data_IF_075434304541
#
_entry.id   IF_075434304541
#
_cell.length_a   1.000
_cell.length_b   1.000
_cell.length_c   1.000
_cell.angle_alpha   90.00
_cell.angle_beta   90.00
_cell.angle_gamma   90.00
#
_symmetry.space_group_name_H-M   'P 1'
#
loop_
_entity.id
_entity.type
_entity.pdbx_description
1 polymer ?
#
# COMPACT_ATOMS: atom_id res chain seq x y z
N UNK A 1 27.08 41.89 10.96
CA UNK A 1 25.88 40.34 10.89
C UNK A 1 25.35 39.13 10.26
N UNK A 2 25.46 38.25 10.10
CA UNK A 2 25.16 37.23 11.84
C UNK A 2 26.03 36.44 11.75
N UNK A 3 27.41 35.77 11.43
CA UNK A 3 27.67 34.51 11.71
C UNK A 3 28.16 34.33 13.77
N UNK A 4 28.28 35.73 14.20
CA UNK A 4 27.70 35.56 15.94
C UNK A 4 26.75 35.27 16.49
N UNK A 5 25.64 35.62 15.52
CA UNK A 5 24.84 35.33 16.42
C UNK A 5 24.20 33.63 15.83
N UNK A 6 24.43 32.99 15.16
CA UNK A 6 24.32 31.44 14.52
C UNK A 6 24.99 30.89 15.28
N UNK A 7 26.39 31.11 15.60
CA UNK A 7 27.69 30.66 16.62
C UNK A 7 26.80 30.28 17.58
N UNK A 8 26.16 31.72 17.88
CA UNK A 8 25.31 31.73 20.02
C UNK A 8 24.32 30.88 19.79
N UNK A 9 23.31 30.84 18.41
CA UNK A 9 22.42 29.87 18.53
C UNK A 9 22.74 28.85 18.38
N UNK A 10 23.75 28.00 17.89
CA UNK A 10 23.91 26.83 17.50
C UNK A 10 24.71 26.07 19.27
N UNK A 11 25.53 26.83 19.40
CA UNK A 11 26.42 26.50 20.90
C UNK A 11 24.87 26.68 22.19
N UNK A 12 24.08 27.44 22.24
CA UNK A 12 23.33 27.95 22.90
C UNK A 12 21.90 26.45 23.06
N UNK A 13 21.72 25.91 21.86
CA UNK A 13 21.10 24.55 21.37
C UNK A 13 21.82 23.91 22.02
N UNK A 14 23.29 23.92 21.57
CA UNK A 14 24.23 22.08 22.08
C UNK A 14 24.60 22.44 23.49
N UNK A 15 24.33 23.39 24.27
CA UNK A 15 24.24 23.56 25.84
C UNK A 15 22.69 22.91 26.45
N UNK A 16 22.23 23.14 25.86
CA UNK A 16 20.67 22.92 26.46
C UNK A 16 20.02 21.26 26.08
N UNK A 17 20.81 20.54 25.39
CA UNK A 17 20.61 19.12 25.26
C UNK A 17 21.48 18.17 26.10
N UNK A 18 22.95 18.72 26.95
CA UNK A 18 24.06 18.00 27.35
C UNK A 18 23.23 17.14 28.95
N UNK A 19 22.24 17.23 29.17
CA UNK A 19 21.41 17.30 30.40
C UNK A 19 20.44 16.27 29.96
N UNK A 20 19.71 16.41 29.18
CA UNK A 20 18.56 15.75 28.59
C UNK A 20 18.77 14.39 27.72
N UNK A 21 18.98 13.31 28.37
CA UNK A 21 18.94 11.88 27.46
C UNK A 21 17.53 12.02 26.70
N UNK A 22 17.27 11.44 25.34
CA UNK A 22 16.69 11.57 25.24
C UNK A 22 15.60 10.36 25.27
N UNK A 23 14.38 10.18 25.48
CA UNK A 23 13.58 8.51 25.64
C UNK A 23 13.84 8.33 23.86
N UNK A 24 14.46 6.93 24.31
CA UNK A 24 13.80 6.15 23.24
C UNK A 24 13.00 5.66 23.53
N UNK A 25 12.35 5.00 22.43
CA UNK A 25 11.03 3.83 22.33
C UNK A 25 11.66 3.72 20.89
N UNK A 26 11.78 2.22 21.28
CA UNK A 26 11.14 1.21 19.73
C UNK A 26 10.53 0.39 19.37
N UNK A 27 10.15 0.23 18.70
CA UNK A 27 8.76 -0.49 18.14
C UNK A 27 9.41 -1.15 16.43
N UNK A 28 8.28 -1.92 16.15
CA UNK A 28 8.56 -2.58 14.77
C UNK A 28 7.36 -4.24 14.71
N UNK A 29 8.08 -4.18 13.59
CA UNK A 29 7.31 -5.93 13.14
C UNK A 29 8.56 -6.78 12.72
N UNK A 30 7.79 -8.07 12.84
CA UNK A 30 8.54 -9.01 12.68
C UNK A 30 7.46 -9.99 11.62
N UNK A 31 7.66 -10.45 10.40
CA UNK A 31 6.40 -10.77 9.41
C UNK A 31 7.55 -12.07 8.55
N UNK A 32 6.96 -13.26 8.49
CA UNK A 32 7.40 -14.10 7.81
C UNK A 32 6.14 -15.01 7.14
N UNK A 33 6.12 -15.24 5.78
CA UNK A 33 5.38 -15.71 4.51
C UNK A 33 5.48 -16.85 4.29
N UNK A 34 4.54 -17.77 4.13
CA UNK A 34 4.90 -19.40 3.29
C UNK A 34 3.85 -19.20 2.47
N UNK A 35 3.91 -18.97 1.21
CA UNK A 35 2.74 -19.51 0.35
C UNK A 35 3.22 -20.80 -0.84
N UNK A 36 2.30 -21.84 -1.26
CA UNK A 36 2.18 -22.83 -1.77
C UNK A 36 1.20 -22.72 -3.09
N UNK A 37 0.87 -22.37 -4.60
CA UNK A 37 0.49 -22.38 -5.35
C UNK A 37 0.24 -23.95 -6.03
N UNK A 38 -0.30 -24.91 -6.47
CA UNK A 38 -1.10 -25.72 -7.36
C UNK A 38 -2.03 -25.87 -8.07
N UNK A 39 -1.63 -25.52 -9.48
CA UNK A 39 -2.38 -25.92 -10.65
C UNK A 39 -2.69 -26.95 -10.81
N UNK A 40 -3.74 -27.72 -10.75
CA UNK A 40 -4.33 -29.19 -10.47
C UNK A 40 -4.03 -29.69 -11.78
N UNK A 41 -3.36 -29.47 -12.65
CA UNK A 41 -3.15 -29.87 -14.27
C UNK A 41 -1.62 -29.94 -14.31
N UNK A 42 -0.78 -29.41 -13.41
CA UNK A 42 0.71 -29.34 -13.43
C UNK A 42 1.33 -30.12 -12.18
N UNK A 43 2.63 -31.24 -12.56
CA UNK A 43 3.00 -31.41 -11.12
C UNK A 43 4.12 -30.81 -10.58
N UNK A 44 4.08 -29.45 -10.95
CA UNK A 44 4.87 -28.57 -9.94
C UNK A 44 3.67 -27.66 -9.18
N UNK A 45 4.54 -27.60 -7.94
CA UNK A 45 3.79 -26.34 -6.74
C UNK A 45 5.19 -25.14 -6.60
N UNK A 46 4.49 -23.64 -6.66
CA UNK A 46 5.39 -23.49 -6.66
C UNK A 46 5.37 -22.69 -5.35
N UNK A 47 6.77 -22.28 -5.20
CA UNK A 47 6.36 -21.95 -3.61
C UNK A 47 6.99 -20.45 -3.65
N UNK A 48 6.51 -19.59 -2.10
CA UNK A 48 6.56 -18.11 -2.11
C UNK A 48 7.15 -17.95 -0.47
N UNK A 49 7.93 -17.46 -0.40
CA UNK A 49 8.34 -17.12 0.91
C UNK A 49 8.78 -15.46 0.90
N UNK A 50 8.13 -14.85 2.36
CA UNK A 50 8.59 -13.86 2.20
C UNK A 50 9.19 -13.41 3.82
N UNK A 51 9.96 -12.36 4.30
CA UNK A 51 10.49 -12.38 5.51
C UNK A 51 10.19 -10.15 5.42
N UNK A 52 10.06 -10.09 6.19
CA UNK A 52 10.22 -8.59 6.73
C UNK A 52 10.60 -8.11 8.23
N UNK A 53 11.49 -7.73 8.09
CA UNK A 53 11.76 -6.31 9.59
C UNK A 53 11.85 -5.10 9.80
N UNK A 54 10.91 -4.63 9.95
CA UNK A 54 10.45 -3.30 10.15
C UNK A 54 10.77 -2.80 11.39
N UNK A 55 11.55 -1.91 11.49
CA UNK A 55 12.42 -1.07 13.09
C UNK A 55 12.23 0.25 13.13
N UNK A 56 11.26 0.92 14.30
CA UNK A 56 11.13 2.34 14.63
C UNK A 56 12.21 2.44 15.96
N UNK A 57 12.27 4.16 15.49
CA UNK A 57 13.10 4.60 16.36
C UNK A 57 12.65 6.10 17.06
N UNK A 58 11.86 5.90 17.88
CA UNK A 58 10.71 7.08 18.45
C UNK A 58 11.85 7.45 19.49
N UNK A 59 12.42 9.15 19.17
CA UNK A 59 13.44 9.88 20.14
C UNK A 59 12.48 11.22 20.76
N UNK A 60 12.33 11.06 21.97
CA UNK A 60 11.59 12.33 22.40
C UNK A 60 12.96 13.53 23.01
N UNK A 61 12.98 14.39 22.98
CA UNK A 61 13.97 15.24 23.51
C UNK A 61 13.14 15.74 24.71
N UNK A 62 12.00 16.34 24.34
CA UNK A 62 11.05 17.11 25.79
C UNK A 62 9.50 16.72 25.19
N UNK A 63 8.65 17.36 25.60
CA UNK A 63 7.54 17.60 25.15
C UNK A 63 7.03 18.03 24.26
N UNK A 64 7.53 18.99 23.14
CA UNK A 64 7.33 19.60 22.13
C UNK A 64 8.13 19.30 21.01
N UNK A 65 9.68 18.59 20.98
CA UNK A 65 10.28 18.36 20.26
C UNK A 65 10.47 16.76 20.20
N UNK A 66 9.91 15.99 19.16
CA UNK A 66 10.97 14.38 18.83
C UNK A 66 11.49 14.52 17.50
N UNK A 67 12.23 13.11 17.27
CA UNK A 67 12.60 12.82 16.12
C UNK A 67 11.78 11.31 15.84
N UNK A 68 12.06 10.46 15.14
CA UNK A 68 11.61 9.27 14.41
C UNK A 68 12.45 9.19 12.82
N UNK A 69 12.60 7.56 13.24
CA UNK A 69 13.64 6.82 12.10
C UNK A 69 13.26 5.57 11.33
N UNK A 70 13.09 5.11 10.46
CA UNK A 70 12.88 3.99 10.03
C UNK A 70 13.93 2.96 9.40
N UNK A 71 14.15 1.79 9.85
CA UNK A 71 14.69 0.92 8.91
C UNK A 71 14.03 -0.36 8.86
N UNK A 72 13.86 -1.05 7.83
CA UNK A 72 13.18 -1.61 6.97
C UNK A 72 14.32 -2.82 6.53
N UNK A 73 13.87 -3.91 6.35
CA UNK A 73 14.55 -5.46 6.15
C UNK A 73 13.72 -5.90 5.44
N UNK A 74 13.38 -6.50 4.07
CA UNK A 74 12.63 -7.50 3.17
C UNK A 74 13.72 -8.34 2.45
N UNK A 75 13.05 -9.59 2.45
CA UNK A 75 14.13 -10.81 1.73
C UNK A 75 12.52 -11.41 1.02
N UNK A 76 12.32 -12.01 0.21
CA UNK A 76 11.32 -12.82 -0.67
C UNK A 76 12.17 -13.62 -1.41
N UNK A 77 11.81 -15.24 -1.44
CA UNK A 77 12.57 -16.25 -2.38
C UNK A 77 10.98 -16.93 -3.08
N UNK A 78 11.32 -17.06 -4.34
CA UNK A 78 10.27 -17.90 -5.11
C UNK A 78 10.84 -19.34 -5.81
N UNK A 79 10.76 -20.53 -5.37
CA UNK A 79 10.97 -21.59 -6.18
C UNK A 79 9.91 -21.66 -6.97
N UNK A 80 10.90 -21.86 -8.34
CA UNK A 80 9.56 -22.57 -9.84
C UNK A 80 8.84 -21.67 -10.85
N UNK A 81 10.13 -20.22 -10.74
CA UNK A 81 10.20 -19.35 -11.90
C UNK A 81 11.91 -19.72 -12.92
N UNK A 82 11.61 -20.86 -13.75
CA UNK A 82 12.87 -20.79 -14.30
C UNK A 82 12.86 -20.71 -15.63
N UNK A 83 11.79 -19.68 -16.01
CA UNK A 83 11.92 -19.00 -17.02
C UNK A 83 11.04 -18.04 -17.55
N UNK A 84 11.67 -17.04 -16.82
CA UNK A 84 11.11 -15.32 -17.78
C UNK A 84 12.25 -14.74 -18.35
N UNK A 85 11.80 -15.56 -19.95
CA UNK A 85 12.57 -14.92 -20.74
C UNK A 85 12.47 -13.42 -21.36
N UNK A 86 13.75 -13.32 -21.02
CA UNK A 86 14.22 -11.48 -21.68
C UNK A 86 14.96 -10.75 -20.60
N UNK A 87 14.94 -11.43 -19.33
CA UNK A 87 16.25 -11.12 -18.37
C UNK A 87 17.66 -12.13 -18.28
N UNK A 88 18.40 -11.77 -18.76
CA UNK A 88 19.99 -12.87 -18.52
C UNK A 88 20.22 -12.55 -17.16
N UNK A 89 19.44 -13.37 -16.24
CA UNK A 89 19.92 -13.86 -15.07
C UNK A 89 20.55 -14.92 -15.05
N UNK A 90 21.63 -15.11 -15.56
CA UNK A 90 22.80 -15.95 -15.60
C UNK A 90 22.54 -17.23 -15.01
N UNK A 91 22.58 -18.52 -15.81
CA UNK A 91 22.65 -20.24 -15.73
C UNK A 91 22.20 -20.84 -13.86
N UNK A 92 22.01 -19.72 -13.32
CA UNK A 92 21.51 -20.74 -11.96
C UNK A 92 20.36 -20.07 -11.22
N UNK A 93 19.61 -19.72 -12.02
CA UNK A 93 18.47 -18.52 -11.28
C UNK A 93 17.17 -19.42 -10.52
N UNK A 94 17.97 -19.73 -9.71
CA UNK A 94 17.36 -19.71 -8.24
C UNK A 94 17.57 -18.49 -7.20
N UNK A 95 16.17 -17.89 -7.15
CA UNK A 95 16.26 -16.47 -6.25
C UNK A 95 17.03 -17.40 -4.80
N UNK A 96 18.10 -16.80 -5.14
CA UNK A 96 19.32 -16.98 -3.88
C UNK A 96 18.22 -16.73 -2.48
N UNK A 97 18.47 -17.60 -1.69
CA UNK A 97 17.50 -17.55 0.02
C UNK A 97 17.69 -16.45 0.56
N UNK A 98 16.83 -15.85 0.53
CA UNK A 98 15.77 -14.67 1.31
C UNK A 98 17.62 -13.62 2.24
N UNK A 99 17.93 -12.72 1.20
CA UNK A 99 19.17 -11.89 1.58
C UNK A 99 18.85 -10.45 2.07
N UNK A 100 17.83 -10.31 2.99
CA UNK A 100 17.35 -8.84 3.45
C UNK A 100 18.14 -8.35 3.26
N UNK A 101 18.32 -6.88 2.89
CA UNK A 101 19.62 -5.53 2.68
C UNK A 101 18.66 -5.18 3.49
N UNK A 102 18.87 -4.41 4.62
CA UNK A 102 18.35 -3.42 5.98
C UNK A 102 18.62 -2.18 4.84
N UNK A 103 17.20 -1.54 4.47
CA UNK A 103 17.00 -0.40 3.93
C UNK A 103 16.75 0.91 5.04
N UNK A 104 17.21 2.58 4.49
CA UNK A 104 16.69 3.45 5.68
C UNK A 104 15.13 3.54 4.76
N UNK A 105 14.11 3.22 5.57
CA UNK A 105 12.73 3.60 5.32
C UNK A 105 12.24 5.48 5.35
N UNK A 106 13.04 6.08 6.15
CA UNK A 106 12.55 7.35 6.31
C UNK A 106 12.86 8.06 7.69
N UNK A 107 13.38 9.54 7.72
CA UNK A 107 13.28 9.71 8.74
C UNK A 107 12.72 11.56 9.20
N UNK A 108 12.29 11.71 9.86
CA UNK A 108 11.68 13.05 10.37
C UNK A 108 12.08 13.63 11.90
N UNK A 109 12.10 15.11 12.04
CA UNK A 109 11.65 15.74 13.48
C UNK A 109 10.61 16.87 13.26
N UNK A 110 9.78 16.47 14.55
CA UNK A 110 8.55 16.76 14.82
C UNK A 110 8.81 18.20 15.91
N UNK A 111 8.06 19.04 15.54
CA UNK A 111 7.40 20.10 16.68
C UNK A 111 6.16 19.55 17.06
N UNK A 112 5.40 19.47 18.11
CA UNK A 112 4.40 19.61 18.80
C UNK A 112 4.13 20.39 19.02
N UNK A 113 3.05 21.25 18.98
CA UNK A 113 2.55 22.74 19.62
C UNK A 113 1.54 22.27 21.07
N UNK A 114 0.50 21.49 19.95
CA UNK A 114 -0.71 20.91 21.40
C UNK A 114 -1.48 19.68 19.89
N UNK A 115 -1.45 18.55 21.02
CA UNK A 115 -2.51 17.13 20.18
C UNK A 115 -3.10 17.33 18.99
N UNK A 116 -3.12 18.68 18.32
CA UNK A 116 -3.99 19.10 17.33
C UNK A 116 -3.24 19.78 16.29
N UNK A 117 -2.09 19.89 16.74
CA UNK A 117 -0.93 20.75 15.89
C UNK A 117 0.21 20.57 15.86
N UNK A 118 0.68 20.46 14.72
CA UNK A 118 2.21 19.81 14.82
C UNK A 118 3.12 20.34 13.23
N UNK A 119 4.35 20.30 13.50
CA UNK A 119 4.84 20.39 12.27
C UNK A 119 6.32 19.33 12.13
N UNK A 120 6.26 18.65 10.88
CA UNK A 120 7.56 18.01 10.52
C UNK A 120 8.23 18.22 9.41
N UNK A 121 9.63 18.22 9.85
CA UNK A 121 10.71 18.23 8.37
C UNK A 121 11.36 16.99 7.93
N UNK A 122 11.33 16.02 7.12
CA UNK A 122 12.30 15.27 6.62
C UNK A 122 11.57 14.27 5.43
N UNK A 123 11.80 13.02 5.77
CA UNK A 123 10.91 12.01 4.92
C UNK A 123 9.55 11.86 5.74
N UNK A 124 8.70 12.36 4.70
CA UNK A 124 6.89 12.06 5.04
C UNK A 124 6.72 10.83 3.94
N UNK A 125 5.86 10.39 4.42
CA UNK A 125 4.65 8.87 4.04
C UNK A 125 3.47 9.50 3.77
N UNK A 126 2.89 9.66 2.42
CA UNK A 126 1.12 9.28 2.66
C UNK A 126 0.66 8.64 1.99
N UNK A 127 -0.46 8.50 2.02
CA UNK A 127 -1.39 7.28 1.23
C UNK A 127 -2.92 7.75 2.06
N UNK A 128 -4.16 7.37 1.08
CA UNK A 128 -5.36 7.49 0.96
C UNK A 128 -6.29 6.70 0.55
N UNK A 129 -7.05 5.76 1.20
CA UNK A 129 -8.03 4.87 0.25
C UNK A 129 -7.88 3.24 0.16
N UNK A 130 -6.41 2.74 1.04
CA UNK A 130 -6.15 1.37 1.81
C UNK A 130 -7.71 0.28 1.71
N UNK A 131 -7.50 -0.44 1.07
CA UNK A 131 -8.53 -1.71 1.12
C UNK A 131 -8.45 -2.26 3.03
N UNK A 132 -9.63 -2.31 3.78
CA UNK A 132 -9.63 -2.23 5.12
C UNK A 132 -10.31 -3.61 5.51
N UNK A 133 -10.83 -4.55 4.36
CA UNK A 133 -11.20 -6.39 4.36
C UNK A 133 -10.84 -6.51 3.47
N UNK A 134 -10.38 -6.32 2.75
CA UNK A 134 -9.68 -7.18 1.93
C UNK A 134 -8.33 -7.59 1.75
N UNK A 135 -7.86 -8.69 2.18
CA UNK A 135 -6.22 -8.68 2.62
C UNK A 135 -5.38 -8.51 1.64
N UNK A 136 -5.27 -8.90 0.23
CA UNK A 136 -4.60 -8.66 -0.99
C UNK A 136 -4.08 -7.44 -1.48
N UNK A 137 -5.17 -6.26 -1.16
CA UNK A 137 -4.71 -4.68 -1.34
C UNK A 137 -5.01 -3.80 -0.06
N UNK A 138 -4.68 -4.72 0.83
CA UNK A 138 -4.32 -3.96 2.44
C UNK A 138 -3.13 -3.24 2.62
N UNK A 139 -1.89 -3.18 1.44
CA UNK A 139 -0.71 -2.37 1.85
C UNK A 139 -0.68 -1.41 1.21
N UNK A 140 -0.25 -0.08 2.18
CA UNK A 140 -0.43 1.18 1.12
C UNK A 140 0.80 1.42 0.07
N UNK A 141 1.12 0.67 -0.08
CA UNK A 141 2.14 0.47 -1.58
C UNK A 141 1.13 -0.13 -2.71
N UNK A 142 0.31 -0.47 -2.37
CA UNK A 142 -0.74 -0.84 -3.77
C UNK A 142 -1.49 0.48 -4.33
N UNK A 143 -1.53 0.52 -5.20
CA UNK A 143 -2.53 1.55 -6.30
C UNK A 143 -3.61 1.08 -6.81
N UNK A 144 -4.51 0.76 -5.58
CA UNK A 144 -5.39 -0.62 -5.91
C UNK A 144 -6.63 0.12 -5.95
N UNK A 145 -6.82 1.69 -4.94
CA UNK A 145 -8.26 2.13 -4.96
C UNK A 145 -7.77 3.85 -4.51
N UNK A 146 -7.21 4.28 -3.77
CA UNK A 146 -6.86 5.85 -3.86
C UNK A 146 -5.39 6.08 -4.47
N UNK A 147 -4.64 6.54 -2.99
CA UNK A 147 -2.98 7.07 -3.25
C UNK A 147 -2.63 6.11 -2.70
N UNK A 148 -1.61 5.10 -3.66
CA UNK A 148 -0.60 4.24 -2.83
C UNK A 148 0.32 5.18 -2.29
N UNK A 149 1.38 4.19 -1.51
CA UNK A 149 2.18 5.15 -0.47
C UNK A 149 3.50 6.02 -1.40
N UNK A 150 2.75 7.56 -1.12
CA UNK A 150 4.57 8.53 -1.78
C UNK A 150 4.80 9.07 -0.55
N UNK A 151 6.23 9.35 -1.01
CA UNK A 151 7.13 9.30 -0.12
C UNK A 151 7.50 10.85 -0.41
N UNK A 152 7.78 11.88 0.03
CA UNK A 152 8.30 13.05 -0.06
C UNK A 152 9.24 13.60 0.87
N UNK A 153 10.82 14.01 0.22
CA UNK A 153 11.41 15.22 1.71
C UNK A 153 10.94 16.08 1.43
N UNK A 154 10.46 16.87 2.80
CA UNK A 154 9.74 17.90 2.76
C UNK A 154 9.41 18.50 4.18
N UNK A 155 7.93 19.11 3.92
CA UNK A 155 7.31 19.98 5.60
C UNK A 155 6.16 18.93 5.55
N UNK A 156 5.49 19.04 6.54
CA UNK A 156 4.29 18.53 6.94
C UNK A 156 3.79 19.34 8.18
N UNK A 157 2.39 19.95 8.35
CA UNK A 157 1.52 20.54 8.47
C UNK A 157 0.36 19.69 9.05
N UNK A 158 0.20 20.03 10.78
CA UNK A 158 -1.25 19.80 11.08
C UNK A 158 -1.75 20.34 11.28
N UNK A 159 -2.95 20.79 11.43
CA UNK A 159 -3.69 21.50 12.62
C UNK A 159 -5.46 20.91 12.29
N UNK A 160 -5.99 20.60 13.01
CA UNK A 160 -7.51 20.38 13.70
C UNK A 160 -7.75 19.49 12.41
N UNK A 161 -7.46 18.51 12.18
CA UNK A 161 -7.51 17.42 11.27
C UNK A 161 -7.16 18.00 9.77
N UNK A 162 -6.69 18.99 9.74
CA UNK A 162 -5.81 19.67 8.21
C UNK A 162 -4.49 18.87 8.25
N UNK A 163 -4.43 18.30 6.83
CA UNK A 163 -2.85 17.83 7.21
C UNK A 163 -2.66 18.61 5.86
N UNK A 164 -1.22 19.66 5.80
CA UNK A 164 -1.22 19.75 4.00
C UNK A 164 0.66 19.44 4.58
N UNK A 165 1.28 19.04 3.15
CA UNK A 165 2.57 18.25 3.04
C UNK A 165 2.35 18.89 1.68
N UNK A 166 4.36 19.60 1.19
CA UNK A 166 4.62 20.08 0.47
C UNK A 166 6.06 19.42 0.49
N UNK A 167 6.73 19.10 -0.67
CA UNK A 167 7.89 18.34 -0.77
C UNK A 167 8.50 18.10 -2.00
N UNK A 168 10.04 17.28 -1.69
CA UNK A 168 10.61 16.82 -3.29
C UNK A 168 9.59 15.39 -3.20
N UNK A 169 9.75 14.85 -4.47
CA UNK A 169 9.31 13.24 -4.06
C UNK A 169 10.90 12.49 -3.95
N UNK A 170 10.48 11.28 -3.41
CA UNK A 170 11.67 10.29 -2.93
C UNK A 170 11.57 9.01 -3.75
N UNK A 171 12.93 8.67 -3.89
CA UNK A 171 12.99 7.30 -4.15
C UNK A 171 12.01 6.64 -5.30
N UNK A 172 11.04 5.95 -5.37
CA UNK A 172 10.44 5.60 -6.89
C UNK A 172 9.64 6.64 -7.04
N UNK A 173 9.32 7.27 -5.90
CA UNK A 173 8.46 8.76 -6.29
C UNK A 173 8.89 9.57 -7.37
N UNK A 174 10.59 9.69 -7.05
CA UNK A 174 11.18 10.16 -8.22
C UNK A 174 11.15 10.19 -9.84
N UNK A 175 11.12 8.87 -9.90
CA UNK A 175 10.85 8.24 -11.36
C UNK A 175 9.59 9.07 -12.30
N UNK A 176 10.31 9.24 -13.40
CA UNK A 176 9.35 9.62 -14.30
C UNK A 176 9.84 8.35 -15.79
N UNK A 177 8.59 7.24 -15.79
CA UNK A 177 9.02 6.66 -17.02
C UNK A 177 7.76 6.96 -18.05
N UNK A 178 8.51 7.38 -18.89
CA UNK A 178 7.57 7.40 -20.22
C UNK A 178 7.43 6.44 -21.36
N UNK A 179 6.30 5.82 -21.54
CA UNK A 179 5.47 4.82 -22.31
C UNK A 179 5.37 5.49 -23.92
N UNK A 180 6.09 5.72 -24.97
CA UNK A 180 6.39 5.33 -26.20
C UNK A 180 4.44 5.03 -26.85
N UNK A 181 4.39 5.61 -27.32
CA UNK A 181 3.40 4.97 -28.41
C UNK A 181 2.92 5.46 -29.80
N UNK A 182 3.23 4.52 -30.54
CA UNK A 182 2.67 5.12 -32.12
C UNK A 182 1.94 4.07 -32.68
N UNK A 183 0.48 4.50 -33.36
CA UNK A 183 -0.56 4.34 -33.71
C UNK A 183 -1.32 3.48 -32.92
N UNK A 184 -1.13 3.67 -31.43
CA UNK A 184 -2.10 2.66 -30.71
C UNK A 184 -0.98 2.02 -30.14
N UNK A 185 -0.01 1.38 -30.68
CA UNK A 185 0.83 -0.20 -30.18
C UNK A 185 2.06 0.64 -29.07
N UNK A 186 2.52 -0.23 -28.54
CA UNK A 186 3.38 0.12 -27.35
C UNK A 186 4.43 0.12 -27.87
N UNK A 187 5.55 1.03 -28.59
CA UNK A 187 6.88 0.73 -28.74
C UNK A 187 8.23 0.99 -27.51
N UNK A 188 8.04 1.40 -26.09
CA UNK A 188 8.92 1.10 -25.00
C UNK A 188 8.70 2.43 -23.82
N UNK A 189 9.56 2.24 -23.18
CA UNK A 189 9.53 3.24 -21.89
C UNK A 189 11.06 3.79 -21.70
N UNK A 190 10.54 5.42 -22.01
CA UNK A 190 12.12 6.19 -21.17
C UNK A 190 11.71 6.53 -20.25
N UNK A 191 12.75 6.18 -18.67
CA UNK A 191 12.89 6.50 -17.80
C UNK A 191 14.08 6.85 -17.45
N UNK A 192 13.45 8.48 -17.13
CA UNK A 192 13.89 9.59 -16.68
C UNK A 192 14.07 10.09 -15.41
N UNK A 193 15.35 10.19 -14.76
CA UNK A 193 15.25 10.89 -13.38
C UNK A 193 14.67 12.30 -13.76
N UNK A 194 14.15 12.20 -12.82
CA UNK A 194 13.08 13.69 -13.03
C UNK A 194 12.86 14.36 -11.61
N UNK A 195 12.99 15.28 -10.96
CA UNK A 195 13.02 16.00 -9.98
C UNK A 195 11.70 16.36 -9.62
N UNK A 196 10.97 15.52 -9.01
CA UNK A 196 9.62 15.89 -8.66
C UNK A 196 9.22 16.75 -7.57
N UNK A 197 8.09 17.83 -7.59
CA UNK A 197 7.62 18.38 -6.68
C UNK A 197 6.38 17.80 -5.88
N UNK A 198 5.64 17.75 -5.15
CA UNK A 198 4.60 17.51 -5.00
C UNK A 198 3.63 17.96 -3.45
N UNK A 199 2.65 18.27 -3.56
CA UNK A 199 1.43 18.84 -2.44
C UNK A 199 0.27 17.82 -2.47
N UNK A 200 0.21 17.31 -1.22
CA UNK A 200 -0.41 16.70 -0.59
C UNK A 200 -1.53 17.85 0.81
N UNK A 201 -2.91 17.53 0.46
CA UNK A 201 -3.51 17.91 1.31
C UNK A 201 -4.78 16.85 1.92
N UNK A 202 -5.17 17.10 2.81
CA UNK A 202 -5.89 16.15 3.69
C UNK A 202 -6.89 16.78 4.65
N UNK A 203 -7.87 16.27 4.94
CA UNK A 203 -8.71 17.18 5.95
C UNK A 203 -9.69 16.02 6.71
N UNK A 204 -9.59 15.73 7.88
CA UNK A 204 -10.77 14.68 9.08
C UNK A 204 -11.65 15.70 9.25
N UNK A 205 -12.97 15.62 8.52
CA UNK A 205 -14.39 16.24 9.05
C UNK A 205 -15.06 15.66 9.67
N UNK A 206 -15.13 15.48 11.09
CA UNK A 206 -15.59 14.70 11.95
C UNK A 206 -17.29 15.27 11.84
N UNK A 207 -17.99 14.49 11.53
CA UNK A 207 -19.77 15.05 11.87
C UNK A 207 -20.48 13.53 12.32
N UNK A 208 -20.83 13.83 13.65
CA UNK A 208 -22.08 12.94 14.41
C UNK A 208 -20.91 11.43 14.58
N UNK A 209 -19.91 11.64 14.41
CA UNK A 209 -18.69 10.13 15.35
C UNK A 209 -18.06 9.61 13.66
N UNK A 210 -19.20 10.46 12.70
CA UNK A 210 -18.59 10.01 11.47
C UNK A 210 -17.12 10.46 10.76
N UNK A 211 -16.44 9.83 9.92
CA UNK A 211 -15.24 10.33 9.67
C UNK A 211 -15.40 10.69 8.14
N UNK A 212 -15.34 11.93 7.33
CA UNK A 212 -15.26 12.11 6.10
C UNK A 212 -13.60 12.43 5.69
N UNK A 213 -12.59 12.39 4.97
CA UNK A 213 -11.55 12.60 4.49
C UNK A 213 -11.62 12.76 3.20
N UNK A 214 -11.61 13.76 2.64
CA UNK A 214 -11.65 14.69 1.52
C UNK A 214 -9.59 14.67 1.33
N UNK A 215 -9.22 14.11 0.10
CA UNK A 215 -7.96 14.20 -0.04
C UNK A 215 -8.08 15.18 -1.60
N UNK A 216 -6.57 15.80 -1.67
CA UNK A 216 -5.76 15.92 -2.80
C UNK A 216 -4.40 16.14 -2.85
N UNK A 217 -3.78 15.26 -4.06
CA UNK A 217 -2.26 15.35 -4.30
C UNK A 217 -1.81 15.77 -5.50
N UNK A 218 -1.35 17.02 -5.49
CA UNK A 218 -0.65 17.19 -6.63
C UNK A 218 1.01 17.04 -6.75
N UNK A 219 1.35 16.34 -7.93
CA UNK A 219 2.70 16.14 -8.40
C UNK A 219 2.90 16.71 -9.80
N UNK A 220 4.50 17.22 -9.92
CA UNK A 220 4.99 17.89 -10.92
C UNK A 220 5.90 17.02 -11.22
N UNK A 221 6.58 16.74 -12.37
CA UNK A 221 7.39 16.23 -13.18
C UNK A 221 8.82 17.70 -13.51
N UNK A 222 8.32 18.75 -13.38
CA UNK A 222 8.92 19.90 -13.99
C UNK A 222 8.99 19.78 -15.37
N UNK A 223 7.92 18.95 -15.72
CA UNK A 223 7.86 18.80 -17.26
C UNK A 223 6.60 19.46 -18.07
N UNK A 224 6.32 20.02 -19.00
CA UNK A 224 5.26 20.50 -19.96
C UNK A 224 3.89 19.18 -20.12
N UNK A 225 2.75 19.24 -19.51
CA UNK A 225 1.72 18.21 -19.57
C UNK A 225 2.03 16.89 -18.85
N UNK A 226 3.16 16.47 -18.08
CA UNK A 226 3.71 15.46 -17.41
C UNK A 226 3.14 15.45 -15.73
N UNK A 227 2.06 16.32 -15.50
CA UNK A 227 2.29 16.44 -14.16
C UNK A 227 0.85 15.22 -13.26
N UNK A 228 0.81 14.89 -12.67
CA UNK A 228 -0.48 13.71 -12.02
C UNK A 228 -1.18 14.48 -10.66
N UNK A 229 -1.90 14.03 -10.44
CA UNK A 229 -3.38 14.32 -9.75
C UNK A 229 -4.16 13.12 -9.27
N UNK A 230 -4.02 12.74 -8.20
CA UNK A 230 -5.04 12.66 -7.13
C UNK A 230 -6.12 13.75 -6.18
N UNK A 231 -7.50 12.95 -6.38
CA UNK A 231 -8.42 13.69 -5.30
C UNK A 231 -9.31 12.71 -5.07
N UNK A 232 -10.05 12.86 -3.75
CA UNK A 232 -11.04 11.80 -3.33
C UNK A 232 -11.58 12.37 -2.38
N UNK A 233 -12.33 11.17 -1.76
CA UNK A 233 -12.89 11.14 -0.38
C UNK A 233 -13.11 9.75 0.08
N UNK A 234 -12.24 9.65 1.39
CA UNK A 234 -11.94 8.24 2.34
C UNK A 234 -13.40 8.60 3.10
N UNK A 235 -14.09 7.49 3.55
CA UNK A 235 -15.53 7.95 4.09
C UNK A 235 -15.31 6.75 5.27
N UNK A 236 -15.50 7.06 6.57
CA UNK A 236 -15.49 5.72 7.55
C UNK A 236 -16.78 6.23 8.68
N UNK A 237 -17.32 5.45 8.29
CA UNK A 237 -18.69 5.15 9.10
C UNK A 237 -18.96 3.86 9.86
N UNK A 238 -19.36 4.23 11.51
CA UNK A 238 -20.04 3.29 12.30
C UNK A 238 -21.33 3.40 13.08
N UNK A 239 -22.04 2.50 12.61
CA UNK A 239 -23.14 2.84 13.44
C UNK A 239 -23.72 0.93 14.59
N UNK A 240 -23.64 1.27 15.32
CA UNK A 240 -23.74 0.34 16.47
C UNK A 240 -22.59 -1.28 16.11
N UNK A 241 -22.60 -2.04 15.83
CA UNK A 241 -22.47 -3.13 14.90
C UNK A 241 -21.69 -3.42 13.71
N UNK A 242 -22.71 -2.20 13.10
CA UNK A 242 -22.22 -2.17 11.46
C UNK A 242 -21.09 -1.07 11.42
N UNK A 243 -20.23 -1.44 10.71
CA UNK A 243 -19.20 -0.12 9.86
C UNK A 243 -19.25 -0.37 8.83
N UNK A 244 -18.69 1.04 7.94
CA UNK A 244 -19.08 1.40 6.52
C UNK A 244 -17.68 1.95 6.32
N UNK A 245 -16.58 1.63 5.06
CA UNK A 245 -15.66 2.05 4.90
C UNK A 245 -16.09 2.18 3.51
N UNK A 246 -15.81 3.58 2.89
CA UNK A 246 -16.20 3.69 1.40
C UNK A 246 -15.26 4.70 0.84
N UNK A 247 -14.55 4.89 -0.12
CA UNK A 247 -13.78 5.97 -1.31
C UNK A 247 -14.44 5.84 -2.48
N UNK A 248 -14.34 7.06 -2.69
CA UNK A 248 -14.24 7.75 -4.16
C UNK A 248 -13.04 8.21 -4.54
N UNK A 249 -12.16 7.78 -5.41
CA UNK A 249 -10.60 7.75 -6.03
C UNK A 249 -10.69 8.48 -7.35
N UNK A 250 -10.00 9.31 -7.58
CA UNK A 250 -10.02 10.18 -8.98
C UNK A 250 -8.47 10.23 -9.21
N UNK A 251 -7.70 9.44 -10.17
CA UNK A 251 -6.53 9.62 -10.28
C UNK A 251 -6.20 9.92 -11.97
N UNK A 252 -5.74 11.26 -12.32
CA UNK A 252 -5.14 11.76 -13.63
C UNK A 252 -3.79 12.01 -13.76
N UNK A 253 -2.78 11.55 -14.70
CA UNK A 253 -2.03 11.62 -15.08
C UNK A 253 -2.02 12.64 -16.72
N UNK A 254 -0.55 12.96 -16.82
CA UNK A 254 -0.66 13.62 -18.36
C UNK A 254 -1.32 15.06 -18.41
N UNK A 255 -1.92 15.73 -17.20
CA UNK A 255 -2.94 16.90 -17.10
C UNK A 255 -2.88 17.82 -18.11
N UNK A 256 -1.80 17.92 -18.85
CA UNK A 256 -1.80 19.28 -19.75
C UNK A 256 -1.66 18.86 -21.17
N UNK A 257 -1.34 17.37 -21.22
CA UNK A 257 -1.33 16.66 -22.85
C UNK A 257 -2.76 16.68 -23.33
N UNK A 258 -2.49 16.23 -25.04
CA UNK A 258 -4.13 15.75 -25.60
C UNK A 258 -4.10 13.97 -24.79
N UNK A 259 -2.66 14.10 -24.59
CA UNK A 259 -3.13 12.16 -24.32
C UNK A 259 -3.41 11.93 -22.56
N UNK A 260 -4.07 13.32 -21.93
CA UNK A 260 -4.23 13.09 -20.52
C UNK A 260 -5.16 11.45 -20.75
N UNK A 261 -4.37 11.29 -19.26
CA UNK A 261 -5.54 9.77 -19.04
C UNK A 261 -6.03 10.05 -17.45
N UNK A 262 -7.45 9.53 -17.50
CA UNK A 262 -7.89 10.00 -16.25
C UNK A 262 -8.64 8.63 -15.90
N UNK A 263 -9.04 8.15 -14.39
CA UNK A 263 -9.38 7.38 -13.53
C UNK A 263 -10.33 7.56 -12.59
N UNK A 264 -11.64 6.94 -12.69
CA UNK A 264 -12.01 6.96 -11.31
C UNK A 264 -12.78 5.35 -10.29
N UNK A 265 -12.35 5.44 -8.91
CA UNK A 265 -12.52 4.08 -8.50
C UNK A 265 -14.06 4.34 -7.34
N UNK A 266 -14.41 3.49 -7.46
CA UNK A 266 -15.28 3.11 -6.10
C UNK A 266 -15.30 2.21 -5.55
N UNK A 267 -14.84 2.08 -3.87
CA UNK A 267 -14.55 0.99 -2.91
C UNK A 267 -15.41 1.25 -2.04
N UNK A 268 -16.31 0.21 -1.39
CA UNK A 268 -17.01 0.19 -0.56
C UNK A 268 -16.68 -1.43 0.38
N UNK A 269 -16.58 -0.79 1.48
CA UNK A 269 -16.36 -1.86 2.59
C UNK A 269 -17.27 -1.68 3.90
N UNK A 270 -18.22 -2.94 3.95
CA UNK A 270 -19.72 -2.84 4.89
C UNK A 270 -18.76 -4.17 5.64
N UNK A 271 -18.65 -3.85 7.10
CA UNK A 271 -18.53 -5.16 7.97
C UNK A 271 -19.49 -4.66 9.15
N UNK A 272 -19.92 -5.84 9.33
CA UNK A 272 -21.18 -6.56 10.88
C UNK A 272 -20.26 -7.22 11.57
N UNK A 273 -20.47 -7.39 12.91
CA UNK A 273 -19.77 -7.80 14.01
C UNK A 273 -20.76 -8.08 15.34
N UNK A 274 -21.12 -9.08 15.48
CA UNK A 274 -22.40 -9.50 16.53
C UNK A 274 -21.55 -11.11 17.54
N UNK A 275 -21.21 -10.49 18.44
CA UNK A 275 -20.66 -11.41 19.66
C UNK A 275 -19.22 -12.11 19.01
N UNK A 276 -19.72 -13.39 18.34
CA UNK A 276 -18.71 -14.35 17.73
C UNK A 276 -18.95 -14.18 16.62
N UNK A 277 -19.55 -13.58 15.53
CA UNK A 277 -19.80 -13.76 14.19
C UNK A 277 -19.59 -12.51 13.94
N UNK A 278 -18.69 -12.22 12.75
CA UNK A 278 -17.92 -11.16 11.66
C UNK A 278 -18.74 -11.80 10.45
N UNK A 279 -18.60 -10.29 9.71
CA UNK A 279 -19.16 -10.44 8.29
C UNK A 279 -18.54 -9.36 7.89
N UNK A 280 -17.10 -9.61 6.85
CA UNK A 280 -16.61 -8.34 5.97
C UNK A 280 -16.64 -8.81 4.36
N UNK A 281 -16.72 -7.40 4.11
CA UNK A 281 -17.02 -7.15 2.39
C UNK A 281 -16.28 -6.21 1.75
N UNK A 282 -16.08 -6.19 0.48
CA UNK A 282 -15.40 -5.62 -0.38
C UNK A 282 -15.76 -5.12 -1.65
N UNK A 283 -16.52 -3.92 -2.13
CA UNK A 283 -16.54 -4.33 -3.00
C UNK A 283 -16.16 -3.11 -3.94
N UNK A 284 -15.37 -3.28 -5.21
CA UNK A 284 -14.59 -2.46 -5.91
C UNK A 284 -14.82 -2.11 -7.65
N UNK A 285 -14.76 -0.67 -8.15
CA UNK A 285 -15.25 -0.91 -9.16
C UNK A 285 -14.45 0.25 -9.88
N UNK A 286 -13.23 0.25 -11.05
CA UNK A 286 -12.54 1.43 -11.72
C UNK A 286 -13.52 1.37 -13.05
N UNK A 287 -13.75 2.95 -13.42
CA UNK A 287 -13.67 4.01 -14.49
C UNK A 287 -12.47 4.00 -15.54
N UNK A 288 -12.08 2.77 -16.09
CA UNK A 288 -11.04 3.25 -16.64
C UNK A 288 -11.11 3.47 -18.28
N UNK A 289 -10.21 4.97 -18.73
CA UNK A 289 -10.52 5.53 -19.63
C UNK A 289 -9.33 4.82 -21.17
N UNK A 290 -8.56 4.69 -20.40
CA UNK A 290 -7.54 3.87 -21.65
C UNK A 290 -6.93 2.42 -20.52
N UNK A 291 -7.05 1.68 -20.76
CA UNK A 291 -6.84 0.44 -19.91
C UNK A 291 -5.26 0.38 -20.59
N UNK A 292 -4.95 0.24 -21.44
CA UNK A 292 -3.56 -0.15 -22.14
C UNK A 292 -2.38 0.93 -21.07
N UNK A 293 -2.66 2.17 -21.61
CA UNK A 293 -2.26 3.23 -21.00
C UNK A 293 -2.19 3.30 -19.36
N UNK A 294 -3.52 2.54 -19.00
CA UNK A 294 -3.46 2.43 -17.15
C UNK A 294 -2.20 1.70 -16.39
N UNK A 295 -2.75 0.36 -17.62
CA UNK A 295 -1.72 -0.47 -16.68
C UNK A 295 0.06 -0.45 -16.66
N UNK A 296 0.17 0.73 -17.56
CA UNK A 296 1.70 0.94 -17.38
C UNK A 296 2.39 2.40 -17.00
N UNK A 297 1.09 3.01 -16.53
CA UNK A 297 0.73 4.20 -15.70
C UNK A 297 0.78 3.43 -14.28
N UNK A 298 0.25 2.60 -13.75
CA UNK A 298 -0.09 1.96 -12.33
C UNK A 298 0.64 0.80 -12.36
N UNK A 299 0.83 0.70 -11.44
CA UNK A 299 1.96 -0.86 -10.95
C UNK A 299 1.19 -1.62 -10.83
N UNK A 300 0.05 -1.85 -10.22
CA UNK A 300 -0.37 -2.19 -8.82
C UNK A 300 -1.79 -2.10 -8.68
N UNK A 301 -2.62 -1.58 -9.94
CA UNK A 301 -4.30 -1.65 -9.91
C UNK A 301 -4.61 -2.75 -10.49
N UNK A 302 -5.21 -3.46 -9.84
CA UNK A 302 -4.99 -5.10 -10.23
C UNK A 302 -6.22 -5.71 -11.31
N UNK A 303 -7.45 -5.05 -11.32
CA UNK A 303 -8.55 -5.07 -12.11
C UNK A 303 -9.35 -3.89 -12.28
N UNK A 304 -10.53 -3.88 -13.00
CA UNK A 304 -11.16 -3.39 -13.28
C UNK A 304 -12.36 -3.44 -12.75
N UNK A 305 -13.00 -4.16 -11.82
CA UNK A 305 -13.88 -4.84 -10.68
C UNK A 305 -13.17 -5.63 -9.81
N UNK A 306 -13.86 -6.28 -8.63
CA UNK A 306 -13.48 -6.85 -7.90
C UNK A 306 -14.59 -6.79 -6.57
N UNK A 307 -14.86 -8.27 -6.23
CA UNK A 307 -15.47 -7.96 -4.99
C UNK A 307 -15.51 -9.62 -4.03
N UNK A 308 -15.53 -9.24 -3.15
CA UNK A 308 -15.15 -10.03 -1.83
C UNK A 308 -16.61 -10.15 -0.86
N UNK A 309 -16.10 -11.34 -0.28
CA UNK A 309 -16.92 -11.40 1.71
C UNK A 309 -16.45 -12.63 2.05
N UNK A 310 -16.23 -11.83 3.41
CA UNK A 310 -16.12 -13.20 4.48
C UNK A 310 -16.93 -13.37 5.96
N UNK A 311 -17.49 -14.51 6.05
CA UNK A 311 -18.02 -14.49 7.19
C UNK A 311 -16.99 -15.57 8.15
N UNK A 312 -17.04 -15.17 9.53
CA UNK A 312 -15.90 -15.32 10.33
C UNK A 312 -17.22 -15.86 11.34
N UNK A 313 -16.47 -16.60 11.91
CA UNK A 313 -16.96 -17.34 13.49
C UNK A 313 -15.56 -17.40 14.57
N UNK A 314 -15.31 -16.71 15.63
CA UNK A 314 -14.98 -16.57 16.62
C UNK A 314 -15.57 -18.37 17.61
N UNK A 315 -14.16 -19.16 17.47
CA UNK A 315 -14.45 -20.25 18.23
C UNK A 315 -14.33 -20.20 19.64
N UNK A 316 -13.46 -19.46 19.91
CA UNK A 316 -12.70 -18.71 21.18
C UNK A 316 -11.57 -17.79 20.87
N UNK A 317 -11.11 -17.00 22.41
CA UNK A 317 -10.14 -16.05 22.23
C UNK A 317 -9.35 -15.90 21.75
N UNK A 318 -8.48 -16.78 20.91
CA UNK A 318 -7.41 -17.34 20.13
C UNK A 318 -7.85 -17.16 18.83
N UNK A 319 -9.24 -17.97 18.31
CA UNK A 319 -9.05 -18.84 16.86
C UNK A 319 -10.18 -18.05 16.55
N UNK A 320 -10.15 -17.85 15.29
CA UNK A 320 -11.13 -17.83 14.51
C UNK A 320 -11.23 -18.26 13.08
N UNK A 321 -12.45 -18.79 12.42
CA UNK A 321 -12.50 -19.29 11.25
C UNK A 321 -13.45 -18.47 10.33
N UNK A 322 -12.86 -17.95 9.35
CA UNK A 322 -12.91 -17.54 8.40
C UNK A 322 -13.89 -18.04 6.60
N UNK A 323 -14.41 -17.89 5.73
CA UNK A 323 -15.02 -18.31 4.69
C UNK A 323 -15.07 -17.20 3.66
N UNK A 324 -13.79 -17.40 3.29
CA UNK A 324 -13.90 -16.09 1.61
C UNK A 324 -14.28 -16.65 0.45
N UNK A 325 -14.91 -15.69 0.32
CA UNK A 325 -15.54 -15.85 -1.06
C UNK A 325 -15.09 -14.75 -1.75
N UNK A 326 -14.58 -14.38 -3.19
CA UNK A 326 -13.68 -13.98 -3.94
C UNK A 326 -14.16 -13.57 -5.46
N UNK A 327 -14.41 -12.46 -6.01
CA UNK A 327 -14.61 -12.54 -7.80
C UNK A 327 -13.94 -11.59 -8.13
N UNK A 328 -12.92 -12.24 -9.03
CA UNK A 328 -12.32 -11.47 -9.88
C UNK A 328 -12.34 -11.44 -11.63
N UNK A 329 -11.94 -9.86 -12.00
CA UNK A 329 -12.03 -10.02 -12.95
C UNK A 329 -10.42 -10.16 -14.10
N UNK A 330 -9.84 -9.64 -12.97
CA UNK A 330 -7.99 -9.96 -13.47
C UNK A 330 -7.73 -9.40 -14.64
N UNK A 331 -8.41 -8.36 -14.93
CA UNK A 331 -8.33 -7.16 -16.35
C UNK A 331 -8.37 -5.99 -16.09
N UNK A 332 -7.81 -5.30 -16.63
CA UNK A 332 -8.50 -3.75 -16.55
C UNK A 332 -9.58 -3.32 -17.81
N UNK A 333 -9.70 -4.11 -18.61
CA UNK A 333 -10.60 -3.79 -20.12
C UNK A 333 -11.79 -4.52 -19.69
N UNK A 334 -12.33 -4.12 -19.62
CA UNK A 334 -13.91 -4.37 -19.68
C UNK A 334 -14.21 -5.30 -20.62
N UNK A 335 -13.87 -5.00 -21.72
CA UNK A 335 -13.74 -6.20 -23.37
C UNK A 335 -13.05 -7.36 -22.88
N UNK A 336 -11.98 -8.02 -22.14
CA UNK A 336 -11.17 -8.89 -21.70
C UNK A 336 -12.28 -9.99 -20.69
N UNK A 337 -12.12 -11.16 -21.24
CA UNK A 337 -13.07 -12.23 -20.18
C UNK A 337 -12.30 -13.05 -19.57
N UNK A 338 -11.41 -12.76 -18.72
CA UNK A 338 -10.36 -13.45 -17.54
C UNK A 338 -11.07 -13.25 -16.25
N UNK A 339 -11.83 -13.40 -15.95
CA UNK A 339 -13.08 -14.00 -15.02
C UNK A 339 -12.16 -14.84 -13.94
N UNK A 340 -11.55 -15.05 -12.58
CA UNK A 340 -12.16 -16.38 -11.71
C UNK A 340 -12.88 -15.97 -10.62
N UNK A 341 -13.28 -17.11 -10.02
CA UNK A 341 -13.97 -16.93 -8.49
C UNK A 341 -12.77 -17.96 -7.71
N UNK A 342 -12.65 -16.94 -5.88
CA UNK A 342 -12.09 -17.73 -5.33
C UNK A 342 -12.56 -18.26 -3.59
N UNK A 343 -12.20 -19.40 -3.33
CA UNK A 343 -13.24 -20.01 -2.38
C UNK A 343 -12.29 -20.74 -1.29
N UNK A 344 -12.66 -20.42 0.04
CA UNK A 344 -12.15 -21.57 1.06
C UNK A 344 -12.15 -21.38 2.54
N UNK A 345 -11.55 -21.64 2.85
CA UNK A 345 -10.91 -21.38 4.55
C UNK A 345 -9.82 -20.58 4.52
N UNK A 346 -10.21 -19.65 5.91
CA UNK A 346 -8.89 -18.75 6.52
C UNK A 346 -9.18 -18.87 7.80
N UNK A 347 -8.08 -19.36 8.81
CA UNK A 347 -8.16 -19.67 10.17
C UNK A 347 -7.04 -19.21 10.67
N UNK A 348 -7.74 -17.80 11.94
CA UNK A 348 -6.86 -16.75 12.34
C UNK A 348 -6.20 -17.26 13.68
N UNK A 349 -5.56 -16.67 14.38
CA UNK A 349 -4.81 -17.38 15.30
C UNK A 349 -4.14 -16.42 16.07
N UNK A 350 -4.55 -15.58 16.76
CA UNK A 350 -4.39 -14.16 17.77
C UNK A 350 -3.86 -14.28 19.26
N UNK A 351 -3.02 -13.59 19.16
CA UNK A 351 -2.77 -14.06 20.69
C UNK A 351 -2.53 -12.28 21.35
N UNK A 352 -3.67 -11.95 21.95
CA UNK A 352 -4.03 -10.23 22.06
C UNK A 352 -2.56 -9.78 23.18
N UNK A 353 -2.71 -10.74 24.40
CA UNK A 353 -1.13 -9.89 25.36
C UNK A 353 0.27 -9.90 24.50
N UNK A 354 0.46 -10.71 23.08
CA UNK A 354 1.84 -10.25 22.73
C UNK A 354 1.24 -10.25 21.38
N UNK A 355 0.60 -9.37 20.52
CA UNK A 355 0.65 -9.13 19.53
C UNK A 355 0.81 -9.86 18.61
N UNK A 356 0.66 -11.30 18.39
CA UNK A 356 1.03 -12.69 17.92
C UNK A 356 0.01 -12.54 16.56
N UNK A 357 -0.49 -12.29 15.70
CA UNK A 357 -0.96 -12.73 14.82
C UNK A 357 -0.94 -13.75 13.71
N UNK A 358 -1.37 -14.91 13.53
CA UNK A 358 -1.11 -16.08 12.48
C UNK A 358 -2.38 -15.98 11.43
N UNK A 359 -2.37 -15.87 10.61
CA UNK A 359 -3.38 -16.59 9.25
C UNK A 359 -2.59 -17.58 8.76
N UNK A 360 -3.54 -18.61 8.40
CA UNK A 360 -3.28 -19.60 7.60
C UNK A 360 -4.42 -19.74 6.93
N UNK A 361 -4.62 -20.18 5.59
CA UNK A 361 -5.41 -20.38 4.35
C UNK A 361 -5.08 -21.60 3.46
N UNK A 362 -6.48 -22.08 2.92
CA UNK A 362 -6.10 -23.23 2.01
C UNK A 362 -7.69 -22.22 0.96
N UNK A 363 -7.28 -21.97 -0.28
CA UNK A 363 -8.53 -21.58 -1.09
C UNK A 363 -8.58 -22.55 -2.47
N UNK A 364 -9.70 -22.46 -2.88
CA UNK A 364 -9.36 -23.23 -4.48
C UNK A 364 -9.49 -21.96 -5.57
N UNK A 365 -8.90 -21.28 -6.52
CA UNK A 365 -8.95 -20.35 -7.70
C UNK A 365 -9.78 -21.32 -8.81
N UNK A 366 -10.93 -20.70 -9.19
CA UNK A 366 -11.66 -21.28 -10.13
C UNK A 366 -11.71 -20.17 -11.32
N UNK A 367 -10.70 -20.25 -12.69
CA UNK A 367 -10.73 -19.51 -13.97
C UNK A 367 -12.52 -19.87 -14.26
N UNK A 368 -13.06 -19.12 -14.97
CA UNK A 368 -14.42 -18.99 -16.10
C UNK A 368 -14.42 -18.07 -17.31
N UNK A 369 -13.30 -16.72 -17.20
CA UNK A 369 -13.53 -16.06 -18.66
C UNK A 369 -12.81 -16.96 -19.72
N UNK A 370 -13.32 -16.36 -20.91
CA UNK A 370 -12.67 -17.47 -22.62
C UNK A 370 -12.01 -17.09 -22.57
N UNK A 371 -11.05 -15.62 -22.55
CA UNK A 371 -9.72 -15.38 -22.54
C UNK A 371 -8.52 -15.62 -22.26
N UNK A 372 -7.89 -16.02 -21.42
CA UNK A 372 -7.65 -16.90 -20.05
C UNK A 372 -6.22 -17.54 -21.74
N UNK A 373 -5.41 -17.03 -21.37
CA UNK A 373 -4.09 -17.56 -22.49
C UNK A 373 -4.08 -19.28 -21.97
N UNK A 374 -4.09 -19.58 -23.07
CA UNK A 374 -4.21 -21.12 -23.13
C UNK A 374 -2.90 -21.72 -23.48
N UNK A 375 -2.00 -21.15 -22.77
CA UNK A 375 -0.20 -21.50 -22.76
C UNK A 375 -0.16 -21.03 -21.04
N UNK A 376 -0.03 -22.17 -20.49
CA UNK A 376 0.74 -22.45 -19.28
C UNK A 376 -0.40 -22.33 -17.83
N UNK A 377 -1.83 -23.41 -18.86
CA UNK A 377 -2.96 -23.84 -18.01
C UNK A 377 -3.34 -22.90 -16.98
N UNK A 378 -3.79 -21.56 -17.47
CA UNK A 378 -3.87 -19.99 -16.63
C UNK A 378 -5.53 -20.81 -16.08
N UNK A 379 -6.13 -21.40 -17.25
CA UNK A 379 -7.53 -21.57 -17.29
C UNK A 379 -7.70 -22.54 -16.48
N UNK A 380 -6.91 -23.47 -15.45
CA UNK A 380 -7.31 -24.53 -14.79
C UNK A 380 -7.07 -24.15 -13.84
N UNK A 381 -8.29 -25.06 -12.68
CA UNK A 381 -8.20 -24.86 -11.23
C UNK A 381 -7.19 -25.13 -10.29
N UNK A 382 -6.81 -23.82 -9.66
CA UNK A 382 -5.62 -24.02 -8.81
C UNK A 382 -6.13 -24.26 -7.23
N UNK A 383 -5.15 -24.13 -6.22
CA UNK A 383 -5.02 -24.56 -4.54
C UNK A 383 -3.80 -23.48 -4.28
N UNK A 384 -4.40 -22.78 -3.63
CA UNK A 384 -3.82 -21.44 -2.89
C UNK A 384 -3.73 -22.08 -1.33
N UNK A 385 -2.56 -22.47 -0.92
CA UNK A 385 -2.02 -22.88 0.49
C UNK A 385 -1.39 -21.55 0.97
N UNK A 386 -1.68 -20.58 2.16
CA UNK A 386 -1.35 -19.50 2.81
C UNK A 386 -1.03 -19.66 4.17
N UNK A 387 0.32 -19.67 4.68
CA UNK A 387 0.46 -18.83 6.50
C UNK A 387 1.63 -17.77 5.81
N UNK A 388 0.78 -17.13 7.58
CA UNK A 388 1.33 -15.42 7.26
C UNK A 388 1.49 -15.95 9.11
N UNK A 389 2.53 -14.99 9.55
CA UNK A 389 3.11 -14.90 11.17
C UNK A 389 3.46 -13.44 11.08
N UNK A 390 3.14 -12.58 11.94
CA UNK A 390 3.28 -11.20 12.37
C UNK A 390 3.53 -11.10 13.74
N UNK A 391 4.43 -10.62 14.47
CA UNK A 391 5.07 -10.21 15.80
C UNK A 391 4.95 -8.79 15.48
N UNK A 392 4.31 -7.88 16.23
CA UNK A 392 4.65 -6.59 16.79
C UNK A 392 5.27 -6.07 18.15
N UNK A 393 6.41 -5.31 18.16
CA UNK A 393 6.71 -4.98 19.75
C UNK A 393 6.42 -3.60 20.12
#
# INVERSE_FOLDING_TARGET
MNKIILSCVLLFAGVAFSEIRPKLDLSGMVMVHAYADWNTDEPKVTHRFESMLDLDFGLRFNDRWSAWLELEAMGMAMNGMEDMEGMDMGDESSMDPVNPAVVFNGAYIQYTRSERTFFRVGDLKFFEGIFKNYYDFGDPRDDAAGISQKTIRGLEFQWNGLQFDIGFGTAGNDQSCHYHFMFGEYMGMDCLEGYTYEVHAAYDLEIANQVFRPYFDYKSYQRKDYNELYAGLDVSLSLGNFAFHGLYGFHSVFLASDDAVSNHVLLVEPSFDISRFCIVGSLFYAFIDDPVRTSLEITTRPEYFFAFIEPSVAVNEFWTIGLPLELHTNTLDKKDDLGSVRMGGRFYFNVPDFKIDIISMVLVDIPYGDDWPSEGNKNDPSFIFGVEAMFDF
#
